data_IF_440382207634
#
_entry.id   IF_440382207634
#
_cell.length_a   1.000
_cell.length_b   1.000
_cell.length_c   1.000
_cell.angle_alpha   90.00
_cell.angle_beta   90.00
_cell.angle_gamma   90.00
#
_symmetry.space_group_name_H-M   'P 1'
#
loop_
_entity.id
_entity.type
_entity.pdbx_description
1 polymer ?
#
# COMPACT_ATOMS: atom_id res chain seq x y z
N UNK A 1 9.60 -4.76 -24.99
CA UNK A 1 9.56 -5.16 -23.36
C UNK A 1 10.68 -4.88 -23.28
N UNK A 2 10.73 -4.41 -21.50
CA UNK A 2 11.78 -3.50 -20.95
C UNK A 2 12.46 -4.80 -19.66
N UNK A 3 14.02 -4.64 -19.67
CA UNK A 3 14.53 -5.00 -18.20
C UNK A 3 14.24 -4.65 -17.12
N UNK A 4 14.88 -4.67 -16.05
CA UNK A 4 14.21 -4.57 -14.80
C UNK A 4 15.11 -3.18 -14.41
N UNK A 5 16.17 -2.98 -14.99
CA UNK A 5 16.76 -2.23 -15.03
C UNK A 5 16.16 -0.68 -16.04
N UNK A 6 15.82 -0.76 -17.00
CA UNK A 6 14.61 0.09 -18.11
C UNK A 6 13.68 0.51 -17.51
N UNK A 7 13.05 0.10 -16.43
CA UNK A 7 11.36 -0.29 -15.85
C UNK A 7 11.80 0.18 -14.74
N UNK A 8 13.08 0.43 -13.71
CA UNK A 8 13.56 1.65 -12.89
C UNK A 8 13.56 2.79 -13.43
N UNK A 9 14.58 3.16 -13.87
CA UNK A 9 14.80 4.34 -14.88
C UNK A 9 13.60 5.24 -15.57
N UNK A 10 13.17 4.49 -16.12
CA UNK A 10 11.00 5.14 -16.19
C UNK A 10 10.22 5.17 -14.68
N UNK A 11 10.36 4.53 -14.19
CA UNK A 11 9.27 4.39 -13.31
C UNK A 11 9.39 5.24 -11.88
N UNK A 12 11.16 5.65 -11.34
CA UNK A 12 12.01 5.70 -10.44
C UNK A 12 11.80 5.16 -9.16
N UNK A 13 11.25 3.67 -9.32
CA UNK A 13 11.05 2.78 -8.53
C UNK A 13 12.25 1.93 -8.44
N UNK A 14 12.98 1.38 -7.05
CA UNK A 14 14.59 0.99 -7.38
C UNK A 14 13.96 -0.92 -7.92
N UNK A 15 14.89 -1.33 -8.84
CA UNK A 15 15.20 -2.76 -9.15
C UNK A 15 14.71 -3.62 -8.10
N UNK A 16 14.98 -3.27 -6.98
CA UNK A 16 14.99 -4.16 -5.62
C UNK A 16 13.14 -4.23 -5.40
N UNK A 17 12.92 -2.89 -5.35
CA UNK A 17 11.48 -2.96 -5.33
C UNK A 17 10.34 -3.23 -6.17
N UNK A 18 10.90 -3.29 -7.58
CA UNK A 18 10.20 -4.03 -8.66
C UNK A 18 9.59 -5.30 -8.11
N UNK A 19 11.25 -6.02 -8.36
CA UNK A 19 10.97 -7.47 -7.80
C UNK A 19 10.82 -7.83 -6.63
N UNK A 20 10.29 -6.88 -5.66
CA UNK A 20 9.40 -7.52 -4.46
C UNK A 20 8.30 -7.02 -4.91
N UNK A 21 7.54 -6.38 -5.82
CA UNK A 21 6.38 -6.23 -6.85
C UNK A 21 5.49 -7.53 -7.45
N UNK A 22 6.70 -8.02 -7.94
CA UNK A 22 6.85 -9.11 -9.42
C UNK A 22 6.69 -10.37 -8.08
N UNK A 23 7.72 -10.27 -7.26
CA UNK A 23 7.17 -11.73 -6.34
C UNK A 23 5.90 -11.64 -5.60
N UNK A 24 5.71 -10.85 -5.35
CA UNK A 24 4.28 -10.52 -4.75
C UNK A 24 2.65 -10.61 -5.62
N UNK A 25 2.97 -10.70 -7.32
CA UNK A 25 2.37 -11.13 -7.82
C UNK A 25 1.54 -10.52 -8.33
N UNK A 26 2.02 -8.92 -8.34
CA UNK A 26 1.05 -7.73 -8.73
C UNK A 26 1.87 -6.90 -9.51
N UNK A 27 3.06 -7.51 -10.17
CA UNK A 27 3.87 -7.09 -11.38
C UNK A 27 4.36 -8.16 -12.43
N UNK A 28 3.59 -8.51 -13.12
CA UNK A 28 4.21 -10.16 -13.66
C UNK A 28 5.29 -10.01 -14.56
N UNK A 29 5.83 -10.42 -14.57
CA UNK A 29 6.96 -10.40 -15.61
C UNK A 29 7.23 -11.91 -16.62
N UNK A 30 7.57 -11.72 -17.92
CA UNK A 30 7.82 -12.98 -18.35
C UNK A 30 8.85 -13.57 -18.38
N UNK A 31 9.55 -14.87 -18.88
CA UNK A 31 10.90 -14.73 -18.65
C UNK A 31 11.21 -14.84 -19.92
N UNK A 32 12.66 -14.52 -20.37
CA UNK A 32 12.85 -14.81 -21.88
C UNK A 32 13.49 -16.22 -22.05
N UNK A 33 14.06 -16.54 -23.38
CA UNK A 33 14.70 -17.90 -23.70
C UNK A 33 15.89 -17.90 -22.98
N UNK A 34 16.48 -16.52 -22.39
CA UNK A 34 18.04 -16.49 -22.11
C UNK A 34 17.53 -16.68 -20.00
N UNK A 35 16.66 -16.57 -19.54
CA UNK A 35 15.99 -16.91 -18.30
C UNK A 35 16.00 -15.19 -17.71
N UNK A 36 16.21 -14.31 -18.70
CA UNK A 36 16.12 -13.09 -17.92
C UNK A 36 14.25 -12.58 -18.11
N UNK A 37 14.52 -11.71 -16.69
CA UNK A 37 13.29 -11.20 -16.37
C UNK A 37 12.75 -10.00 -17.50
N UNK A 38 11.59 -9.91 -18.01
CA UNK A 38 10.93 -8.76 -18.93
C UNK A 38 9.49 -8.31 -18.67
N UNK A 39 9.41 -7.25 -18.55
CA UNK A 39 8.30 -6.46 -18.04
C UNK A 39 7.68 -5.86 -19.85
N UNK A 40 6.42 -5.93 -19.62
CA UNK A 40 5.33 -5.19 -20.86
C UNK A 40 5.80 -4.17 -20.59
N UNK A 41 5.91 -3.16 -21.59
CA UNK A 41 5.42 -1.56 -21.75
C UNK A 41 4.54 -1.14 -20.96
N UNK A 42 3.01 -1.56 -20.35
CA UNK A 42 2.50 -1.56 -19.90
C UNK A 42 2.84 -1.17 -18.53
N UNK A 43 3.62 -2.22 -17.73
CA UNK A 43 4.19 -2.14 -16.54
C UNK A 43 4.29 -1.01 -16.12
N UNK A 44 4.77 0.18 -16.95
CA UNK A 44 5.62 1.63 -16.46
C UNK A 44 3.85 2.01 -15.49
N UNK A 45 3.03 2.16 -16.37
CA UNK A 45 1.34 2.16 -15.61
C UNK A 45 1.05 1.74 -14.45
N UNK A 46 1.09 0.29 -14.49
CA UNK A 46 0.95 -0.98 -13.58
C UNK A 46 2.02 -0.57 -12.51
N UNK A 47 3.19 0.49 -12.59
CA UNK A 47 4.18 0.53 -11.45
C UNK A 47 3.73 1.81 -10.82
N UNK A 48 3.37 2.65 -11.52
CA UNK A 48 3.23 4.03 -11.09
C UNK A 48 1.66 3.52 -10.22
N UNK A 49 0.83 3.02 -10.75
CA UNK A 49 -0.76 2.69 -10.17
C UNK A 49 -1.11 1.83 -8.89
N UNK A 50 0.28 0.78 -8.91
CA UNK A 50 0.83 0.30 -7.81
C UNK A 50 1.03 1.48 -6.84
N UNK A 51 2.06 2.62 -6.86
CA UNK A 51 2.39 3.45 -5.89
C UNK A 51 1.52 4.08 -5.79
N UNK A 52 0.43 4.60 -6.49
CA UNK A 52 -0.68 5.63 -5.90
C UNK A 52 -1.60 5.05 -4.91
N UNK A 53 -1.79 3.79 -4.99
CA UNK A 53 -2.43 2.92 -4.37
C UNK A 53 -2.06 2.78 -2.75
N UNK A 54 -0.69 2.27 -2.78
CA UNK A 54 0.07 2.35 -1.90
C UNK A 54 0.63 3.78 -0.93
N UNK A 55 0.55 4.65 -1.77
CA UNK A 55 0.70 5.81 -1.10
C UNK A 55 -0.92 6.29 -0.73
N UNK A 56 -2.03 6.03 -1.24
CA UNK A 56 -3.70 6.36 -0.37
C UNK A 56 -3.55 5.06 0.95
N UNK A 57 -2.71 4.63 1.74
CA UNK A 57 -2.78 3.69 2.54
C UNK A 57 -3.09 2.35 2.35
N UNK A 58 -3.25 1.39 1.21
CA UNK A 58 -3.99 0.73 0.51
C UNK A 58 -2.41 -0.50 1.22
N UNK A 59 -2.38 -1.60 2.05
CA UNK A 59 -1.42 -2.50 1.83
C UNK A 59 -1.45 -3.35 0.71
N UNK A 60 -0.42 -3.68 0.33
CA UNK A 60 0.14 -4.47 -0.78
C UNK A 60 -0.75 -6.06 -0.64
N UNK A 61 -0.85 -6.56 0.02
CA UNK A 61 -2.19 -7.80 0.13
C UNK A 61 -3.16 -7.15 -0.38
N UNK A 62 -3.85 -6.02 -0.38
CA UNK A 62 -4.92 -5.76 -0.77
C UNK A 62 -5.10 -5.41 -1.97
N UNK A 63 -3.46 -4.42 -2.38
CA UNK A 63 -3.60 -4.35 -3.74
C UNK A 63 -3.44 -5.81 -4.69
N UNK A 64 -3.17 -6.84 -4.31
CA UNK A 64 -3.14 -8.03 -4.85
C UNK A 64 -4.37 -8.55 -5.25
N UNK A 65 -5.48 -8.31 -4.10
CA UNK A 65 -6.78 -8.94 -4.23
C UNK A 65 -7.03 -7.90 -5.10
N UNK A 66 -6.90 -6.45 -5.35
CA UNK A 66 -7.77 -5.99 -6.16
C UNK A 66 -7.15 -6.36 -7.80
N UNK A 67 -5.93 -7.37 -8.24
CA UNK A 67 -5.43 -7.26 -9.58
C UNK A 67 -6.50 -8.29 -9.88
N UNK A 68 -7.11 -9.17 -9.51
CA UNK A 68 -8.28 -10.02 -9.90
C UNK A 68 -9.54 -9.43 -10.63
N UNK A 69 -9.46 -8.14 -10.04
CA UNK A 69 -10.44 -7.37 -10.80
C UNK A 69 -10.40 -5.58 -11.96
N UNK A 70 -8.46 -6.09 -11.61
CA UNK A 70 -7.73 -4.62 -13.03
C UNK A 70 -7.74 -5.44 -14.32
N UNK A 71 -8.31 -5.13 -15.24
CA UNK A 71 -7.77 -5.54 -16.13
C UNK A 71 -7.16 -4.51 -16.74
N UNK A 72 -7.38 -3.07 -16.39
CA UNK A 72 -6.54 -2.09 -17.29
C UNK A 72 -5.44 -1.65 -16.38
N UNK A 73 -4.59 -1.91 -16.20
CA UNK A 73 -3.51 -0.71 -15.12
C UNK A 73 -3.97 0.64 -15.47
N UNK A 74 -4.30 1.18 -13.92
CA UNK A 74 -4.59 3.13 -13.82
C UNK A 74 -6.07 2.79 -13.60
N UNK A 75 -6.95 1.79 -13.71
CA UNK A 75 -8.43 1.54 -13.80
C UNK A 75 -8.76 0.37 -12.45
N UNK A 76 -9.74 1.15 -11.35
CA UNK A 76 -10.29 0.10 -10.88
C UNK A 76 -12.20 -0.07 -10.97
N UNK A 77 -11.49 -1.33 -11.20
CA UNK A 77 -13.03 -1.69 -11.96
C UNK A 77 -14.17 -1.64 -10.76
N UNK A 78 -15.56 -1.76 -11.03
CA UNK A 78 -16.51 -1.78 -10.15
C UNK A 78 -16.26 -3.15 -9.11
N UNK A 79 -15.79 -3.98 -9.35
CA UNK A 79 -15.46 -5.45 -8.43
C UNK A 79 -14.12 -5.57 -7.38
N UNK A 80 -13.97 -4.12 -7.30
CA UNK A 80 -13.14 -3.41 -6.49
C UNK A 80 -13.86 -2.70 -5.30
N UNK A 81 -15.03 -2.62 -5.42
CA UNK A 81 -15.76 -2.34 -4.57
C UNK A 81 -15.74 -2.74 -2.98
N UNK A 82 -16.53 -4.03 -3.53
CA UNK A 82 -16.40 -4.73 -1.77
C UNK A 82 -15.20 -4.52 -1.06
N UNK A 83 -14.35 -5.18 -1.41
CA UNK A 83 -12.97 -5.28 -0.77
C UNK A 83 -12.83 -3.99 -0.35
N UNK A 84 -12.63 -2.56 -1.55
CA UNK A 84 -12.22 -1.45 -0.76
C UNK A 84 -13.36 -0.47 0.58
N UNK A 85 -14.60 -0.99 0.33
CA UNK A 85 -15.15 -1.14 1.64
C UNK A 85 -15.20 -1.71 2.67
N UNK A 86 -14.71 -2.80 2.68
CA UNK A 86 -13.85 -3.98 4.21
C UNK A 86 -12.85 -3.36 4.80
N UNK A 87 -11.79 -2.85 3.81
CA UNK A 87 -10.90 -2.12 4.21
C UNK A 87 -11.18 -0.65 5.00
N UNK A 88 -11.91 -0.26 4.24
CA UNK A 88 -12.96 1.55 5.05
C UNK A 88 -12.85 1.23 6.08
N UNK A 89 -14.43 0.18 6.45
CA UNK A 89 -14.44 0.14 7.52
C UNK A 89 -13.74 -0.91 9.00
N UNK A 90 -12.65 -1.46 8.73
CA UNK A 90 -11.19 -1.74 9.07
C UNK A 90 -10.66 -0.43 9.68
N UNK A 91 -10.34 0.38 8.66
CA UNK A 91 -9.94 1.44 8.95
C UNK A 91 -10.93 2.83 10.13
N UNK A 92 -11.82 2.82 9.88
CA UNK A 92 -12.85 3.33 10.60
C UNK A 92 -12.87 2.88 12.30
N UNK A 93 -13.00 1.22 12.05
CA UNK A 93 -13.04 0.82 14.11
C UNK A 93 -11.66 1.12 13.97
N UNK A 94 -10.30 1.01 13.22
CA UNK A 94 -8.90 1.15 14.02
C UNK A 94 -8.88 2.49 14.32
N UNK A 95 -9.39 3.50 13.79
CA UNK A 95 -9.33 5.18 14.41
C UNK A 95 -10.34 5.16 15.00
N UNK A 96 -11.20 4.71 15.23
CA UNK A 96 -12.27 5.13 16.84
C UNK A 96 -11.56 4.19 17.49
N UNK A 97 -10.80 2.93 18.04
CA UNK A 97 -9.94 2.74 19.02
C UNK A 97 -8.61 3.63 19.29
N UNK A 98 -8.45 4.40 18.20
CA UNK A 98 -6.67 5.21 18.53
C UNK A 98 -7.41 6.34 18.84
N UNK A 99 -9.19 6.99 19.10
CA UNK A 99 -9.29 8.13 19.26
C UNK A 99 -9.93 7.58 20.91
N UNK A 100 -10.06 6.34 21.20
CA UNK A 100 -10.82 5.53 22.81
C UNK A 100 -9.21 6.05 23.63
N UNK A 101 -7.99 5.12 22.54
CA UNK A 101 -6.83 5.12 23.56
C UNK A 101 -6.24 6.63 23.68
N UNK A 102 -6.64 7.45 22.88
CA UNK A 102 -6.00 8.63 23.17
C UNK A 102 -6.57 9.16 24.20
N UNK A 103 -8.00 9.15 23.74
CA UNK A 103 -8.65 9.84 25.10
C UNK A 103 -8.30 9.63 26.73
N UNK A 104 -8.71 8.24 26.78
CA UNK A 104 -7.75 7.29 28.38
C UNK A 104 -6.36 7.67 28.48
N UNK A 105 -5.17 7.91 27.46
CA UNK A 105 -3.99 8.50 27.57
C UNK A 105 -4.00 10.17 28.19
N UNK A 106 -4.59 11.47 27.90
CA UNK A 106 -4.85 12.30 27.71
C UNK A 106 -5.44 12.78 29.55
N UNK A 107 -6.46 11.56 29.83
CA UNK A 107 -6.84 11.41 31.19
C UNK A 107 -5.63 11.05 32.51
N UNK A 108 -4.79 10.44 32.14
CA UNK A 108 -3.89 10.31 32.49
C UNK A 108 -2.88 11.40 32.88
N UNK A 109 -2.66 11.90 31.62
CA UNK A 109 -1.34 13.27 31.96
C UNK A 109 -2.14 14.35 32.28
N UNK A 110 -3.62 14.30 32.33
CA UNK A 110 -4.01 15.63 33.06
C UNK A 110 -4.45 15.39 34.58
N UNK A 111 -4.66 14.27 34.90
CA UNK A 111 -4.61 13.55 36.20
C UNK A 111 -3.02 13.47 36.95
N UNK A 112 -2.23 13.52 36.28
CA UNK A 112 -0.51 13.20 36.72
C UNK A 112 -0.19 14.83 36.98
N UNK A 113 -0.85 15.72 35.89
CA UNK A 113 -0.22 16.65 35.99
C UNK A 113 -1.16 18.03 37.08
N UNK A 114 -1.82 17.27 37.49
CA UNK A 114 -2.65 17.91 38.74
C UNK A 114 -2.74 17.54 40.17
N UNK A 115 -2.07 16.56 40.06
CA UNK A 115 -0.71 16.77 41.86
C UNK A 115 -0.01 18.22 41.95
N UNK A 116 -0.72 18.15 42.93
CA UNK A 116 -0.19 20.21 43.64
C UNK A 116 1.36 19.31 44.42
N UNK A 117 2.48 19.87 43.66
CA UNK A 117 3.59 20.31 45.21
C UNK A 117 3.61 20.78 45.70
N UNK A 118 3.15 20.73 47.11
CA UNK A 118 2.94 21.44 48.04
C UNK A 118 3.36 20.75 49.42
N UNK A 119 4.53 20.79 50.25
CA UNK A 119 5.57 22.04 50.37
C UNK A 119 5.38 21.51 51.86
N UNK A 120 6.67 20.97 52.14
CA UNK A 120 7.38 21.14 53.92
C UNK A 120 7.07 22.63 54.03
#
# INVERSE_FOLDING_TARGET
MLRVGDLSARTGVSARLLRYYENQGILPAQRSSTKQRLFENSAIQQVLYIRELLAAGLPIRIIRDLMDCVHEPGRLDPCTVPVLVEHLNEYDARIASLVTTRASLQGLVDASAATPVAAH
#
